data_IF_463137181971
#
_entry.id   IF_463137181971
#
_cell.length_a   1.000
_cell.length_b   1.000
_cell.length_c   1.000
_cell.angle_alpha   90.00
_cell.angle_beta   90.00
_cell.angle_gamma   90.00
#
_symmetry.space_group_name_H-M   'P 1'
#
loop_
_entity.id
_entity.type
_entity.pdbx_description
1 polymer ?
#
# COMPACT_ATOMS: atom_id res chain seq x y z
N UNK A 1 35.55 -11.35 -9.00
CA UNK A 1 35.03 -10.46 -7.61
C UNK A 1 34.20 -9.46 -8.47
N UNK A 2 35.44 -8.85 -9.29
CA UNK A 2 34.48 -7.12 -9.90
C UNK A 2 33.35 -6.84 -10.57
N UNK A 3 33.54 -8.57 -11.68
CA UNK A 3 32.25 -8.30 -12.57
C UNK A 3 30.67 -8.36 -11.50
N UNK A 4 30.99 -9.28 -10.74
CA UNK A 4 29.33 -9.92 -9.68
C UNK A 4 29.25 -8.34 -9.33
N UNK A 5 30.15 -7.89 -8.63
CA UNK A 5 29.68 -6.32 -7.97
C UNK A 5 29.07 -5.70 -8.99
N UNK A 6 29.56 -5.28 -10.29
CA UNK A 6 28.79 -4.57 -10.89
C UNK A 6 27.28 -5.35 -11.52
N UNK A 7 27.10 -6.50 -11.97
CA UNK A 7 25.98 -6.69 -11.67
C UNK A 7 25.13 -6.30 -10.88
N UNK A 8 25.58 -6.76 -9.12
CA UNK A 8 24.46 -6.66 -8.15
C UNK A 8 24.52 -5.17 -8.33
N UNK A 9 25.23 -3.98 -8.47
CA UNK A 9 24.70 -2.58 -8.40
C UNK A 9 24.13 -2.41 -9.97
N UNK A 10 23.77 -3.01 -10.97
CA UNK A 10 23.17 -2.81 -12.04
C UNK A 10 21.73 -3.57 -11.71
N UNK A 11 21.42 -4.41 -11.04
CA UNK A 11 20.39 -5.28 -10.90
C UNK A 11 19.61 -3.83 -9.58
N UNK A 12 20.35 -3.65 -8.50
CA UNK A 12 19.80 -3.03 -8.22
C UNK A 12 19.13 -1.16 -8.15
N UNK A 13 19.88 -1.10 -9.19
CA UNK A 13 19.51 0.11 -9.96
C UNK A 13 18.59 0.34 -10.58
N UNK A 14 18.30 -1.03 -11.40
CA UNK A 14 17.35 -1.33 -12.34
C UNK A 14 15.71 -1.64 -11.39
N UNK A 15 16.12 -1.95 -10.49
CA UNK A 15 15.37 -2.43 -9.07
C UNK A 15 14.61 -0.78 -8.84
N UNK A 16 15.40 -0.09 -7.93
CA UNK A 16 15.25 0.98 -7.83
C UNK A 16 14.52 1.88 -8.67
N UNK A 17 14.66 2.08 -9.97
CA UNK A 17 13.80 2.43 -11.28
C UNK A 17 12.75 2.44 -11.45
N UNK A 18 12.14 0.69 -11.34
CA UNK A 18 10.79 0.51 -11.32
C UNK A 18 10.56 0.60 -9.78
N UNK A 19 10.92 0.13 -8.80
CA UNK A 19 9.76 0.34 -7.74
C UNK A 19 9.39 1.82 -7.43
N UNK A 20 9.92 2.86 -7.72
CA UNK A 20 9.25 4.17 -7.83
C UNK A 20 7.74 4.44 -7.81
N UNK A 21 7.01 4.49 -6.54
CA UNK A 21 5.83 5.23 -6.66
C UNK A 21 5.86 6.27 -6.62
N UNK A 22 4.79 7.16 -7.81
CA UNK A 22 4.93 8.39 -7.37
C UNK A 22 3.44 9.17 -6.16
N UNK A 23 4.68 10.31 -5.78
CA UNK A 23 3.86 10.74 -4.98
C UNK A 23 3.02 11.71 -5.61
N UNK A 24 1.60 12.30 -4.69
CA UNK A 24 1.02 13.36 -5.12
C UNK A 24 0.67 14.01 -3.82
N UNK A 25 0.94 15.77 -3.97
CA UNK A 25 0.90 16.31 -2.77
C UNK A 25 -0.24 16.87 -3.14
N UNK A 26 -1.27 16.93 -1.65
CA UNK A 26 -2.28 17.48 -1.77
C UNK A 26 -2.35 19.30 -1.40
N UNK A 27 -1.40 19.81 -0.65
CA UNK A 27 -1.65 21.24 -0.22
C UNK A 27 -1.97 21.24 1.10
N UNK A 28 -2.08 22.58 1.47
CA UNK A 28 -2.86 22.54 3.20
C UNK A 28 -3.74 22.43 3.29
N UNK A 29 -4.80 22.02 4.04
CA UNK A 29 -5.96 21.97 4.48
C UNK A 29 -6.20 20.18 4.65
N UNK A 30 -7.49 20.01 5.09
CA UNK A 30 -8.40 18.57 4.66
C UNK A 30 -8.62 18.56 3.52
N UNK A 31 -8.47 17.56 2.44
CA UNK A 31 -8.85 17.37 1.32
C UNK A 31 -9.85 16.11 1.36
N UNK A 32 -10.25 15.29 2.64
CA UNK A 32 -10.55 13.83 2.64
C UNK A 32 -11.39 13.75 4.01
N UNK A 33 -11.98 14.29 3.78
CA UNK A 33 -12.93 14.48 5.48
C UNK A 33 -13.70 13.01 5.55
N UNK A 34 -14.30 12.43 4.90
CA UNK A 34 -14.90 11.35 4.80
C UNK A 34 -14.16 10.14 5.59
N UNK A 35 -14.70 9.61 6.75
CA UNK A 35 -14.20 8.30 7.38
C UNK A 35 -14.13 6.89 6.49
N UNK A 36 -13.42 6.33 6.28
CA UNK A 36 -13.59 4.55 5.94
C UNK A 36 -14.89 3.99 6.76
N UNK A 37 -15.58 3.53 5.50
CA UNK A 37 -16.82 2.82 5.92
C UNK A 37 -16.77 1.31 5.45
N UNK A 38 -16.79 0.64 6.79
CA UNK A 38 -16.87 -0.89 6.42
C UNK A 38 -18.43 -1.26 6.67
N UNK A 39 -19.14 -2.26 5.48
CA UNK A 39 -20.40 -3.26 5.97
C UNK A 39 -20.54 -4.42 6.05
N UNK A 40 -20.61 -5.26 6.72
CA UNK A 40 -20.42 -6.63 6.84
C UNK A 40 -21.45 -6.98 5.61
N UNK A 41 -21.05 -8.16 5.09
CA UNK A 41 -21.95 -8.90 3.94
C UNK A 41 -23.03 -9.82 4.72
N UNK A 42 -24.65 -9.39 4.14
CA UNK A 42 -25.47 -10.60 5.07
C UNK A 42 -25.13 -11.96 4.64
N UNK A 43 -24.19 -12.39 3.60
CA UNK A 43 -23.93 -13.77 3.42
C UNK A 43 -22.40 -13.55 3.33
N UNK A 44 -21.93 -13.64 3.45
CA UNK A 44 -20.13 -14.60 3.57
C UNK A 44 -20.09 -15.61 1.87
N UNK A 45 -19.27 -14.48 0.97
CA UNK A 45 -19.21 -15.59 0.05
C UNK A 45 -18.12 -16.00 0.08
N UNK A 46 -17.56 -17.63 -0.89
CA UNK A 46 -16.02 -17.99 -0.93
C UNK A 46 -15.67 -17.73 -2.21
N UNK A 47 -14.68 -16.86 -2.70
CA UNK A 47 -14.10 -16.42 -4.16
C UNK A 47 -12.67 -17.90 -4.19
N UNK A 48 -12.48 -18.28 -5.03
CA UNK A 48 -11.19 -18.49 -5.48
C UNK A 48 -10.31 -18.07 -6.44
N UNK A 49 -9.14 -17.28 -5.69
CA UNK A 49 -7.97 -16.71 -6.12
C UNK A 49 -6.71 -17.86 -6.39
N UNK A 50 -6.47 -17.87 -7.01
CA UNK A 50 -5.30 -18.89 -7.71
C UNK A 50 -5.36 -20.18 -6.42
N UNK A 51 -4.79 -20.33 -5.49
CA UNK A 51 -4.62 -21.43 -4.49
C UNK A 51 -5.33 -21.55 -3.41
N UNK A 52 -6.04 -20.25 -3.38
CA UNK A 52 -6.62 -20.11 -1.91
C UNK A 52 -8.16 -19.88 -2.39
N UNK A 53 -9.04 -20.34 -1.13
CA UNK A 53 -10.32 -19.66 -1.26
C UNK A 53 -10.34 -18.91 -0.27
N UNK A 54 -10.89 -17.28 -0.76
CA UNK A 54 -11.01 -16.53 -0.08
C UNK A 54 -12.63 -16.09 0.37
N UNK A 55 -12.46 -15.87 1.76
CA UNK A 55 -14.26 -15.72 2.40
C UNK A 55 -14.26 -14.34 2.64
N UNK A 56 -15.55 -13.59 1.51
CA UNK A 56 -15.17 -12.36 1.63
C UNK A 56 -16.26 -12.20 3.23
N UNK A 57 -15.64 -11.36 3.88
CA UNK A 57 -16.98 -11.13 4.98
C UNK A 57 -17.45 -9.45 4.99
N UNK A 58 -16.87 -8.66 4.55
CA UNK A 58 -17.35 -6.84 4.22
C UNK A 58 -16.94 -6.48 3.40
N UNK A 59 -17.36 -5.32 3.15
CA UNK A 59 -17.55 -4.22 1.86
C UNK A 59 -16.47 -3.35 2.59
N UNK A 60 -15.52 -2.45 1.50
CA UNK A 60 -15.13 -1.42 2.27
C UNK A 60 -14.91 -0.17 1.33
N UNK A 61 -15.42 1.12 1.58
CA UNK A 61 -15.43 1.90 0.71
C UNK A 61 -14.81 3.14 1.55
N UNK A 62 -14.15 3.77 0.79
CA UNK A 62 -13.46 4.94 1.26
C UNK A 62 -12.96 5.70 -0.23
N UNK A 63 -12.73 7.33 0.76
CA UNK A 63 -11.71 8.21 -0.27
C UNK A 63 -10.71 7.98 0.44
N UNK A 64 -9.34 8.40 0.25
CA UNK A 64 -8.16 8.79 1.10
C UNK A 64 -6.74 8.81 0.20
N UNK A 65 -6.10 9.61 0.53
CA UNK A 65 -4.55 9.99 0.25
C UNK A 65 -3.65 8.71 0.58
N UNK A 66 -3.18 8.26 -0.42
CA UNK A 66 -2.35 6.92 -0.05
C UNK A 66 -0.62 8.14 0.13
N UNK A 67 -0.41 7.45 1.14
CA UNK A 67 0.42 7.89 1.74
C UNK A 67 1.90 6.98 1.74
N UNK A 68 1.76 5.83 1.77
CA UNK A 68 2.62 4.64 1.11
C UNK A 68 2.60 3.41 0.40
N UNK A 69 3.00 3.13 0.06
CA UNK A 69 3.12 1.44 -0.85
C UNK A 69 3.85 0.81 -0.39
N UNK A 70 4.24 -0.47 -0.35
CA UNK A 70 4.61 -1.42 0.04
C UNK A 70 4.56 -2.72 -1.24
N UNK A 71 5.36 -3.10 -1.82
CA UNK A 71 5.39 -4.04 -2.84
C UNK A 71 6.00 -5.17 -2.05
N UNK A 72 5.37 -6.58 -2.10
CA UNK A 72 5.65 -7.72 -1.51
C UNK A 72 6.07 -8.72 -2.53
N UNK A 73 6.98 -9.32 -2.74
CA UNK A 73 7.50 -10.01 -3.62
C UNK A 73 7.87 -11.71 -3.19
N UNK A 74 8.53 -11.24 -1.91
CA UNK A 74 9.03 -12.91 -2.07
C UNK A 74 8.47 -13.74 -0.78
N UNK A 75 7.58 -13.86 -0.36
CA UNK A 75 6.87 -14.60 0.45
C UNK A 75 5.39 -14.92 0.67
N UNK A 76 4.86 -16.02 1.10
CA UNK A 76 3.64 -16.57 0.41
C UNK A 76 2.35 -15.79 0.35
N UNK A 77 2.22 -14.37 1.05
CA UNK A 77 1.13 -13.76 1.45
C UNK A 77 1.45 -13.39 0.52
N UNK A 78 1.76 -12.85 -0.36
CA UNK A 78 2.25 -11.81 -2.08
C UNK A 78 1.43 -11.80 -2.79
N UNK A 79 1.11 -13.65 -2.84
CA UNK A 79 0.23 -14.17 -4.09
C UNK A 79 -1.03 -13.72 -3.57
N UNK A 80 -1.43 -13.43 -2.67
CA UNK A 80 -2.90 -12.38 -2.21
C UNK A 80 -3.32 -11.21 -1.73
N UNK A 81 -2.10 -10.69 -1.00
CA UNK A 81 -1.59 -9.11 -1.28
C UNK A 81 -0.33 -8.87 -1.29
N UNK A 82 -0.47 -8.61 -2.51
CA UNK A 82 1.43 -8.30 -3.38
C UNK A 82 1.40 -6.41 -2.77
N UNK A 83 0.51 -5.69 -2.56
CA UNK A 83 0.86 -4.36 -2.22
C UNK A 83 -0.18 -4.26 -1.17
N UNK A 84 0.60 -3.60 -0.31
CA UNK A 84 0.21 -3.02 1.02
C UNK A 84 0.36 -1.21 0.57
N UNK A 85 -1.03 -1.02 1.40
CA UNK A 85 -1.48 0.86 1.27
C UNK A 85 -1.30 1.17 2.86
N UNK A 86 -0.62 2.34 2.91
CA UNK A 86 -0.63 3.11 3.86
C UNK A 86 -1.69 4.44 3.79
N UNK A 87 -3.37 4.31 3.92
CA UNK A 87 -3.93 5.33 3.49
C UNK A 87 -4.19 5.90 4.79
N UNK A 88 -4.76 8.10 4.81
CA UNK A 88 -4.92 8.74 5.23
C UNK A 88 -5.91 9.60 4.72
N UNK A 89 -6.52 9.86 5.84
CA UNK A 89 -8.14 10.75 5.70
C UNK A 89 -8.09 11.32 6.86
N UNK A 90 -9.12 12.08 6.53
CA UNK A 90 -9.04 13.53 7.97
C UNK A 90 -7.73 14.39 7.58
N UNK A 91 -7.31 14.78 9.39
CA UNK A 91 -5.99 15.11 9.03
C UNK A 91 -4.42 14.69 8.24
N UNK A 92 -4.94 13.64 8.17
CA UNK A 92 -3.98 12.83 7.12
C UNK A 92 -3.98 13.06 5.73
N UNK A 93 -4.97 13.27 5.33
CA UNK A 93 -5.09 14.80 4.18
C UNK A 93 -4.43 15.70 3.97
N UNK A 94 -3.94 16.42 4.88
CA UNK A 94 -3.61 17.74 5.03
C UNK A 94 -2.06 17.47 4.61
N UNK A 95 -1.91 18.24 3.87
CA UNK A 95 0.21 18.08 3.57
C UNK A 95 0.89 19.05 4.47
N UNK A 96 0.35 19.88 5.36
CA UNK A 96 0.75 20.82 6.33
C UNK A 96 0.69 19.97 7.24
N UNK A 97 0.04 18.80 8.08
CA UNK A 97 -0.29 17.51 8.76
C UNK A 97 0.94 16.92 8.40
N UNK A 98 0.83 16.30 7.27
CA UNK A 98 2.04 15.28 6.87
C UNK A 98 3.62 15.32 6.93
N UNK A 99 3.61 16.64 6.63
CA UNK A 99 5.17 17.52 7.06
C UNK A 99 5.89 16.82 8.09
N UNK A 100 5.09 16.88 8.82
CA UNK A 100 5.62 16.91 10.74
C UNK A 100 5.79 15.21 10.87
N UNK A 101 5.08 13.94 9.74
CA UNK A 101 4.91 12.61 10.04
C UNK A 101 5.76 11.93 8.82
N UNK A 102 6.45 10.82 9.42
CA UNK A 102 6.93 9.47 9.11
C UNK A 102 6.57 9.07 8.66
N UNK A 103 6.18 7.73 7.91
CA UNK A 103 5.61 7.33 7.54
C UNK A 103 6.22 5.48 7.05
N UNK A 104 6.54 4.49 7.44
CA UNK A 104 7.31 3.32 6.94
C UNK A 104 5.97 2.29 7.23
N UNK A 105 6.21 1.27 6.36
CA UNK A 105 5.64 0.38 6.28
C UNK A 105 6.47 -1.16 5.97
N UNK A 106 5.95 -2.24 7.38
CA UNK A 106 6.70 -3.56 7.22
C UNK A 106 5.44 -4.51 7.12
N UNK A 107 5.67 -6.15 7.05
CA UNK A 107 4.70 -6.90 7.57
C UNK A 107 3.20 -6.78 6.92
N UNK A 108 3.03 -6.03 6.03
CA UNK A 108 1.64 -5.68 5.98
C UNK A 108 0.89 -4.74 7.28
N UNK A 109 1.73 -3.82 7.70
CA UNK A 109 1.66 -3.36 8.50
C UNK A 109 2.42 -1.46 8.48
N UNK A 110 1.86 -0.34 9.45
CA UNK A 110 2.23 0.81 9.24
C UNK A 110 2.59 1.31 10.25
#
# INVERSE_FOLDING_TARGET
>A
MKKLFFIIVGISLVWQFISRDGSVVLGPGVKVSGVPVQTMLDTPSVVRHNDFNLTQIASFSLKAKVLSIEHYYADKGSSISPVDLALGWGPMSDETVLQQIEISQSNRFY
#
